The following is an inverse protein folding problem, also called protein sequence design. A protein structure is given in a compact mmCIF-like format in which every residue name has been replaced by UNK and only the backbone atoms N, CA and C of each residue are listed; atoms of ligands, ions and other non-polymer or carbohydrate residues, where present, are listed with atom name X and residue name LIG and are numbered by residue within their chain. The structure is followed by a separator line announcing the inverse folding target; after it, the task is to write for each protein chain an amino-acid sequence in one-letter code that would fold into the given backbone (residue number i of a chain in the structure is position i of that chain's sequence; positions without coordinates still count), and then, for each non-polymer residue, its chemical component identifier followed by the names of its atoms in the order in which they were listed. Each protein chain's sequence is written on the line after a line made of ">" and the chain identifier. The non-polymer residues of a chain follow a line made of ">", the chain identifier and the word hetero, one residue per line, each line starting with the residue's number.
data_IF_958076872840
#
_entry.id   IF_958076872840
#
_cell.length_a   1.000
_cell.length_b   1.000
_cell.length_c   1.000
_cell.angle_alpha   90.00
_cell.angle_beta   90.00
_cell.angle_gamma   90.00
#
_symmetry.space_group_name_H-M   'P 1'
#
loop_
_entity.id
_entity.type
_entity.pdbx_description
1 polymer ?
#
# COMPACT_ATOMS: atom_id res chain seq x y z
N UNK A 1 -23.96 -12.90 16.81
CA UNK A 1 -23.46 -14.04 16.17
C UNK A 1 -23.37 -13.69 14.78
N UNK A 2 -23.71 -12.90 13.98
CA UNK A 2 -23.05 -11.47 12.96
C UNK A 2 -21.55 -11.81 12.73
N UNK A 3 -21.30 -10.99 14.13
CA UNK A 3 -19.79 -10.65 14.18
C UNK A 3 -19.18 -11.53 14.80
N UNK A 4 -19.67 -12.87 14.94
CA UNK A 4 -18.42 -14.03 15.21
C UNK A 4 -18.13 -14.39 13.82
N UNK A 5 -19.37 -14.86 13.17
CA UNK A 5 -19.34 -15.46 11.75
C UNK A 5 -18.20 -15.09 10.95
N UNK A 6 -18.29 -13.31 11.08
CA UNK A 6 -17.33 -12.48 10.42
C UNK A 6 -15.86 -12.42 10.40
N UNK A 7 -15.64 -13.25 11.81
CA UNK A 7 -14.21 -13.82 11.88
C UNK A 7 -13.66 -14.71 11.45
N UNK A 8 -14.91 -16.04 11.63
CA UNK A 8 -14.23 -16.96 10.82
C UNK A 8 -14.44 -17.23 9.66
N UNK A 9 -15.27 -16.69 8.61
CA UNK A 9 -15.52 -16.67 7.41
C UNK A 9 -14.67 -15.39 6.30
N UNK A 10 -14.25 -15.55 5.90
CA UNK A 10 -13.39 -14.55 4.93
C UNK A 10 -14.37 -14.13 4.03
N UNK A 11 -14.94 -12.64 4.03
CA UNK A 11 -15.87 -11.93 3.30
C UNK A 11 -15.27 -11.80 1.60
N UNK A 12 -14.07 -11.65 1.75
CA UNK A 12 -13.68 -11.62 0.49
C UNK A 12 -12.60 -12.54 0.00
N UNK A 13 -12.70 -13.49 -0.95
CA UNK A 13 -12.23 -14.95 -1.16
C UNK A 13 -11.27 -14.12 -2.38
N UNK A 14 -9.81 -15.27 -2.04
CA UNK A 14 -8.82 -14.74 -2.70
C UNK A 14 -9.04 -14.90 -3.85
N UNK A 15 -8.21 -14.78 -5.25
CA UNK A 15 -8.53 -14.93 -6.89
C UNK A 15 -8.03 -16.02 -6.88
N UNK A 16 -6.96 -17.22 -5.72
CA UNK A 16 -7.09 -18.44 -5.88
C UNK A 16 -7.81 -19.35 -5.37
N UNK A 17 -8.51 -18.49 -4.36
CA UNK A 17 -9.86 -19.30 -3.66
C UNK A 17 -11.38 -18.94 -5.22
N UNK A 18 -11.63 -18.24 -5.49
CA UNK A 18 -12.34 -17.69 -6.53
C UNK A 18 -11.80 -18.31 -7.90
N UNK A 19 -10.92 -19.30 -8.17
CA UNK A 19 -10.66 -19.74 -9.28
C UNK A 19 -10.81 -21.31 -8.90
N UNK A 20 -10.34 -21.94 -7.24
CA UNK A 20 -10.56 -23.51 -7.07
C UNK A 20 -12.23 -23.30 -6.44
N UNK A 21 -13.37 -22.53 -6.21
CA UNK A 21 -14.58 -22.51 -6.39
C UNK A 21 -15.01 -22.42 -7.80
N UNK A 22 -14.42 -22.09 -8.90
CA UNK A 22 -15.18 -21.40 -9.99
C UNK A 22 -16.70 -20.52 -9.72
N UNK A 23 -15.64 -19.54 -9.21
CA UNK A 23 -16.18 -18.14 -8.98
C UNK A 23 -15.57 -16.81 -10.00
N UNK A 24 -16.18 -15.95 -11.03
CA UNK A 24 -15.51 -15.32 -11.70
C UNK A 24 -14.99 -14.67 -10.99
N UNK A 25 -13.90 -14.32 -11.92
CA UNK A 25 -12.69 -12.77 -11.12
C UNK A 25 -13.55 -11.38 -10.68
N UNK A 26 -13.42 -11.32 -9.43
CA UNK A 26 -13.32 -9.87 -8.86
C UNK A 26 -12.57 -8.63 -9.64
N UNK A 27 -13.11 -7.27 -9.88
CA UNK A 27 -12.65 -6.32 -10.58
C UNK A 27 -11.65 -5.68 -9.53
N UNK A 28 -11.95 -5.90 -8.03
CA UNK A 28 -11.19 -5.15 -7.26
C UNK A 28 -9.79 -5.33 -7.33
N UNK A 29 -9.57 -6.87 -7.46
CA UNK A 29 -8.01 -7.42 -7.32
C UNK A 29 -7.53 -6.42 -8.44
N UNK A 30 -8.13 -6.42 -9.72
CA UNK A 30 -7.46 -5.67 -10.47
C UNK A 30 -7.26 -4.50 -10.36
N UNK A 31 -8.00 -3.54 -9.72
CA UNK A 31 -8.04 -1.97 -9.10
C UNK A 31 -6.84 -1.81 -8.09
N UNK A 32 -6.76 -2.76 -7.41
CA UNK A 32 -5.49 -3.37 -6.00
C UNK A 32 -4.56 -3.11 -7.02
N UNK A 33 -3.99 -3.68 -8.11
CA UNK A 33 -3.16 -4.17 -8.82
C UNK A 33 -2.47 -2.72 -9.37
N UNK A 34 -3.80 -2.40 -10.24
CA UNK A 34 -3.75 -0.93 -10.31
C UNK A 34 -3.01 0.08 -9.64
N UNK A 35 -3.27 0.13 -8.14
CA UNK A 35 -3.32 0.94 -7.97
C UNK A 35 -1.76 0.55 -7.14
N UNK A 36 -1.09 -0.25 -6.78
CA UNK A 36 0.26 -0.80 -6.43
C UNK A 36 1.45 -0.34 -7.75
N UNK A 37 0.82 -0.77 -8.86
CA UNK A 37 1.88 -0.49 -9.90
C UNK A 37 1.70 1.33 -9.99
N UNK A 38 0.73 1.95 -10.07
CA UNK A 38 1.10 3.55 -9.60
C UNK A 38 1.84 3.99 -9.22
N UNK A 39 1.46 3.46 -7.61
CA UNK A 39 2.44 3.84 -6.47
C UNK A 39 3.75 3.18 -6.81
N UNK A 40 3.88 2.57 -7.47
CA UNK A 40 5.69 2.16 -7.83
C UNK A 40 6.13 2.22 -9.38
N UNK A 41 5.30 3.40 -9.49
CA UNK A 41 5.94 4.12 -10.99
C UNK A 41 6.30 5.86 -10.31
N UNK A 42 5.32 5.70 -9.03
CA UNK A 42 5.38 7.68 -8.33
C UNK A 42 4.48 7.85 -8.85
N UNK A 43 2.98 7.41 -9.41
CA UNK A 43 1.55 8.08 -9.77
C UNK A 43 0.91 7.69 -8.38
N UNK A 44 1.18 8.41 -7.10
CA UNK A 44 0.57 8.45 -5.76
C UNK A 44 -0.66 9.10 -5.54
N UNK A 45 -1.19 9.84 -6.88
CA UNK A 45 -2.60 10.63 -6.23
C UNK A 45 -3.31 9.03 -7.14
N UNK A 46 -3.15 8.68 -8.14
CA UNK A 46 -3.91 7.89 -8.94
C UNK A 46 -3.56 6.53 -8.00
N UNK A 47 -2.89 6.20 -7.06
CA UNK A 47 -2.86 4.76 -6.68
C UNK A 47 -3.73 5.31 -5.27
N UNK A 48 -3.73 5.99 -5.05
CA UNK A 48 -4.89 6.41 -3.83
C UNK A 48 -6.20 6.05 -4.15
N UNK A 49 -6.30 6.73 -5.34
CA UNK A 49 -7.84 6.92 -5.99
C UNK A 49 -8.44 5.02 -6.47
N UNK A 50 -7.23 4.53 -6.82
CA UNK A 50 -7.57 2.75 -7.29
C UNK A 50 -7.87 2.56 -5.72
N UNK A 51 -7.38 2.76 -4.76
CA UNK A 51 -7.43 2.10 -3.59
C UNK A 51 -8.68 2.50 -2.83
N UNK A 52 -8.98 3.49 -2.97
CA UNK A 52 -10.18 4.50 -2.90
C UNK A 52 -11.80 3.75 -3.39
N UNK A 53 -11.82 3.43 -4.93
CA UNK A 53 -12.38 2.63 -5.37
C UNK A 53 -12.54 1.40 -5.01
N UNK A 54 -11.23 0.30 -4.42
CA UNK A 54 -11.99 -0.71 -3.96
C UNK A 54 -12.12 -0.44 -2.34
N UNK A 55 -11.89 0.12 -1.61
CA UNK A 55 -12.50 0.65 -0.38
C UNK A 55 -13.98 0.89 -0.91
N UNK A 56 -14.55 1.48 -1.30
CA UNK A 56 -15.79 1.68 -1.75
C UNK A 56 -16.59 0.15 -2.63
N UNK A 57 -15.81 -0.52 -3.54
CA UNK A 57 -16.69 -1.76 -4.09
C UNK A 57 -16.39 -2.87 -3.16
N UNK A 58 -15.69 -2.76 -2.30
CA UNK A 58 -15.74 -4.20 -1.97
C UNK A 58 -15.00 -3.77 -0.48
N UNK A 59 -15.12 -3.21 0.40
CA UNK A 59 -15.03 -2.84 2.07
C UNK A 59 -15.12 -4.16 2.41
N UNK A 60 -14.60 -5.27 2.17
CA UNK A 60 -14.31 -6.42 3.13
C UNK A 60 -12.46 -6.90 2.83
N UNK A 61 -12.05 -5.76 1.94
CA UNK A 61 -10.06 -5.87 2.13
C UNK A 61 -10.08 -4.88 3.35
N UNK A 62 -10.87 -4.15 3.76
CA UNK A 62 -10.84 -3.10 4.90
C UNK A 62 -9.16 -2.09 4.61
N UNK A 63 -9.23 -2.14 3.45
CA UNK A 63 -7.91 -1.22 2.60
C UNK A 63 -7.99 0.24 3.28
N UNK A 64 -7.43 0.88 4.29
CA UNK A 64 -6.67 2.33 3.89
C UNK A 64 -5.80 3.30 3.03
N UNK A 65 -6.92 3.66 2.13
CA UNK A 65 -6.02 4.25 0.77
C UNK A 65 -4.43 4.64 0.64
N UNK A 66 -4.43 5.36 2.03
CA UNK A 66 -2.95 6.20 1.98
C UNK A 66 -1.92 5.47 2.09
N UNK A 67 -2.51 4.18 3.43
CA UNK A 67 -1.77 3.34 4.19
C UNK A 67 -1.22 2.24 3.10
N UNK A 68 -2.03 1.62 2.58
CA UNK A 68 -1.81 0.97 1.15
C UNK A 68 -0.70 1.52 0.32
N UNK A 69 -0.56 2.68 -0.52
CA UNK A 69 0.46 3.69 -1.28
C UNK A 69 1.52 3.81 -0.21
N UNK A 70 1.88 4.15 1.22
CA UNK A 70 2.63 4.15 2.01
C UNK A 70 3.89 2.60 1.95
N UNK A 71 2.23 1.65 2.02
CA UNK A 71 3.41 0.06 2.12
C UNK A 71 3.69 0.09 0.91
N UNK A 72 3.90 0.12 -0.36
CA UNK A 72 4.18 0.00 -1.64
C UNK A 72 5.72 0.95 -1.39
N UNK A 73 5.37 1.87 -1.16
CA UNK A 73 6.42 3.18 -1.16
C UNK A 73 7.59 2.46 -0.19
N UNK A 74 7.64 2.04 0.64
CA UNK A 74 8.40 1.27 1.85
C UNK A 74 8.92 0.34 1.41
N UNK A 75 8.31 -0.78 0.58
CA UNK A 75 8.89 -1.60 0.06
C UNK A 75 9.79 -1.35 -1.13
N UNK A 76 9.50 -0.62 -1.73
CA UNK A 76 10.13 0.09 -2.79
C UNK A 76 11.86 0.89 -1.97
N UNK A 77 11.35 1.43 -1.55
CA UNK A 77 12.59 2.09 0.06
C UNK A 77 13.52 0.61 0.12
N UNK A 78 13.00 -0.12 0.89
CA UNK A 78 13.41 -1.14 1.45
C UNK A 78 14.74 -1.87 0.51
N UNK A 79 13.73 -1.79 -1.08
CA UNK A 79 14.28 -2.61 -2.32
C UNK A 79 15.64 -2.05 -2.63
N UNK A 80 15.64 -0.85 -3.03
CA UNK A 80 16.29 -0.09 -3.09
C UNK A 80 17.79 0.47 -2.26
N UNK A 81 17.45 0.05 -0.69
CA UNK A 81 18.35 0.00 0.17
C UNK A 81 19.65 -1.00 0.31
N UNK A 82 18.63 -2.34 0.07
CA UNK A 82 18.96 -3.38 -0.07
C UNK A 82 20.17 -3.38 -1.43
N UNK A 83 19.69 -2.83 -2.55
CA UNK A 83 20.80 -2.50 -3.87
C UNK A 83 21.98 -0.96 -3.34
N UNK A 84 21.94 -0.44 -2.25
CA UNK A 84 23.14 0.07 -1.95
C UNK A 84 22.78 1.60 -2.46
N UNK A 85 21.39 1.70 -2.83
CA UNK A 85 20.63 2.96 -3.75
C UNK A 85 20.79 3.67 -2.80
N UNK A 86 21.11 4.04 -1.59
CA UNK A 86 20.53 4.73 -0.33
C UNK A 86 19.41 6.15 -0.29
N UNK A 87 20.01 7.13 -1.61
CA UNK A 87 19.43 8.51 -1.62
C UNK A 87 17.65 8.12 -2.35
N UNK A 88 17.63 7.40 -3.12
CA UNK A 88 16.79 6.58 -3.76
C UNK A 88 15.84 5.97 -2.41
N UNK A 89 16.53 5.27 -1.89
CA UNK A 89 15.40 4.56 -0.75
C UNK A 89 14.91 5.65 0.13
N UNK A 90 16.10 6.29 0.73
CA UNK A 90 15.42 7.90 1.52
C UNK A 90 14.33 8.77 0.88
N UNK A 91 14.66 8.65 -0.36
CA UNK A 91 13.17 9.05 -1.00
C UNK A 91 11.75 8.89 -1.30
N UNK A 92 12.34 7.38 -1.16
CA UNK A 92 10.85 6.60 -1.21
C UNK A 92 10.21 6.51 0.38
N UNK A 93 10.98 6.21 1.40
CA UNK A 93 10.71 6.69 2.76
C UNK A 93 10.13 7.60 3.05
N UNK A 94 10.77 9.15 2.72
CA UNK A 94 9.88 10.15 2.70
C UNK A 94 8.61 10.36 2.07
N UNK A 95 8.54 9.90 0.63
CA UNK A 95 7.56 9.86 0.21
C UNK A 95 6.08 9.12 1.22
N UNK A 96 6.23 7.72 1.55
CA UNK A 96 6.16 6.73 2.33
C UNK A 96 5.28 7.83 3.74
N UNK A 97 6.21 8.49 4.19
CA UNK A 97 5.82 9.65 5.49
C UNK A 97 4.76 11.07 5.14
N UNK A 98 5.02 11.17 3.86
CA UNK A 98 4.49 12.13 3.67
C UNK A 98 2.79 11.45 3.17
N UNK A 99 2.68 10.87 2.39
CA UNK A 99 1.30 10.01 2.45
C UNK A 99 0.96 9.42 3.53
N UNK A 100 1.64 8.87 4.47
CA UNK A 100 0.55 8.24 5.73
C UNK A 100 1.39 8.45 7.10
N UNK A 101 1.04 9.77 7.30
CA UNK A 101 2.18 10.50 8.77
C UNK A 101 2.32 9.35 10.06
N UNK A 102 1.35 8.01 9.96
CA UNK A 102 1.67 6.93 10.46
C UNK A 102 3.03 6.65 10.63
N UNK A 103 3.60 6.64 9.21
CA UNK A 103 5.10 5.91 9.28
C UNK A 103 5.92 7.17 9.88
N UNK A 104 6.94 6.59 10.29
CA UNK A 104 8.16 7.45 11.17
C UNK A 104 9.45 6.94 10.25
N UNK A 105 9.75 8.03 9.68
CA UNK A 105 11.43 7.76 8.97
C UNK A 105 12.05 9.23 9.10
N UNK A 106 13.51 8.72 10.04
CA UNK A 106 14.09 10.08 9.86
C UNK A 106 14.01 11.34 11.10
N UNK A 107 14.36 10.77 12.39
CA UNK A 107 14.36 12.15 13.50
C UNK A 107 15.60 12.40 13.92
N UNK A 108 17.00 12.35 12.92
CA UNK A 108 18.05 12.47 13.51
C UNK A 108 19.18 13.17 13.21
N UNK A 109 18.79 14.04 11.86
CA UNK A 109 20.49 13.84 11.13
C UNK A 109 20.51 15.64 10.15
N UNK A 110 18.53 16.46 10.61
CA UNK A 110 19.05 17.77 9.78
C UNK A 110 19.19 18.66 10.54
N UNK A 111 19.73 18.48 11.70
CA UNK A 111 20.49 19.68 12.76
C UNK A 111 22.11 19.08 12.58
N UNK A 112 22.87 18.19 11.70
CA UNK A 112 24.24 18.14 11.68
C UNK A 112 24.56 18.81 10.12
N UNK A 113 23.41 19.74 9.42
CA UNK A 113 23.65 20.09 7.82
C UNK A 113 24.67 21.35 8.05
N UNK A 114 23.96 22.50 9.12
CA UNK A 114 24.25 23.71 9.20
C UNK A 114 25.26 24.44 10.48
N UNK A 115 26.13 23.44 9.96
CA UNK A 115 27.59 24.20 10.45
C UNK A 115 28.65 23.80 9.81
N UNK A 116 29.21 24.65 8.80
CA UNK A 116 30.52 24.76 8.11
C UNK A 116 30.56 26.15 7.88
#
# INVERSE_FOLDING_TARGET
>A
MIDYANQIIPRCLTPKQREQFFLDPEPNYALIEAGEQLAQTGDIEAAVAKFKQVQALAPCHKLEPEYEVAKVLIKKGRALAKKGKIEAAVEQFKQAQKVDGRFKFGNGVDSLSTAA
#
